data_IF_973979588303
#
_entry.id   IF_973979588303
#
_cell.length_a   1.000
_cell.length_b   1.000
_cell.length_c   1.000
_cell.angle_alpha   90.00
_cell.angle_beta   90.00
_cell.angle_gamma   90.00
#
_symmetry.space_group_name_H-M   'P 1'
#
loop_
_entity.id
_entity.type
_entity.pdbx_description
1 polymer ?
#
# COMPACT_ATOMS: atom_id res chain seq x y z
N UNK A 1 -8.83 7.10 -7.77
CA UNK A 1 -8.17 6.40 -6.65
C UNK A 1 -9.15 4.89 -6.58
N UNK A 2 -8.69 4.08 -6.50
CA UNK A 2 -9.61 2.76 -6.32
C UNK A 2 -10.74 2.87 -4.77
N UNK A 3 -9.89 3.19 -4.52
CA UNK A 3 -11.01 3.41 -3.00
C UNK A 3 -11.66 4.24 -2.60
N UNK A 4 -12.52 4.49 -2.49
CA UNK A 4 -13.29 6.02 -2.39
C UNK A 4 -12.99 6.56 -0.93
N UNK A 5 -11.56 6.68 -0.64
CA UNK A 5 -10.99 7.82 0.06
C UNK A 5 -10.78 8.87 0.49
N UNK A 6 -10.61 9.34 1.39
CA UNK A 6 -10.09 11.32 1.13
C UNK A 6 -9.11 11.59 1.32
N UNK A 7 -8.43 10.30 1.76
CA UNK A 7 -6.83 10.50 1.63
C UNK A 7 -6.10 9.72 2.81
N UNK A 8 -5.09 9.89 3.48
CA UNK A 8 -4.30 8.88 3.66
C UNK A 8 -4.00 9.39 5.14
N UNK A 9 -3.89 8.37 6.31
CA UNK A 9 -4.00 8.54 7.63
C UNK A 9 -2.82 8.56 8.05
N UNK A 10 -1.95 9.31 8.40
CA UNK A 10 -0.38 9.00 8.90
C UNK A 10 -0.23 10.13 10.63
N UNK A 11 0.75 9.30 10.92
CA UNK A 11 1.27 9.32 12.52
C UNK A 11 2.78 9.41 12.45
N UNK A 12 3.17 9.94 13.91
CA UNK A 12 4.53 9.37 13.94
C UNK A 12 4.86 7.94 13.88
N UNK A 13 4.03 6.98 14.13
CA UNK A 13 4.52 5.72 14.34
C UNK A 13 5.09 5.01 12.55
N UNK A 14 3.78 5.44 12.22
CA UNK A 14 3.60 4.69 11.18
C UNK A 14 4.30 5.49 9.96
N UNK A 15 4.33 7.23 9.85
CA UNK A 15 5.38 7.25 9.12
C UNK A 15 7.12 6.80 8.91
N UNK A 16 7.50 6.95 10.91
CA UNK A 16 8.79 5.82 10.65
C UNK A 16 8.67 4.23 10.33
N UNK A 17 7.74 3.74 10.68
CA UNK A 17 7.49 2.58 9.93
C UNK A 17 7.82 2.18 8.98
N UNK A 18 7.21 2.98 7.72
CA UNK A 18 6.60 2.91 6.47
C UNK A 18 8.24 2.96 5.71
N UNK A 19 9.22 4.32 6.48
CA UNK A 19 10.58 4.57 5.67
C UNK A 19 11.51 3.43 5.80
N UNK A 20 11.25 3.00 6.91
CA UNK A 20 12.70 1.63 7.48
C UNK A 20 13.01 1.11 6.61
N UNK A 21 12.99 1.24 5.53
CA UNK A 21 13.87 1.00 4.05
C UNK A 21 13.97 0.94 2.74
N UNK A 22 13.86 2.71 3.02
CA UNK A 22 14.02 3.82 2.44
C UNK A 22 12.94 3.87 1.41
N UNK A 23 12.04 3.96 1.32
CA UNK A 23 10.94 4.35 1.04
C UNK A 23 10.13 5.63 1.05
N UNK A 24 10.31 6.48 0.18
CA UNK A 24 9.50 7.93 0.63
C UNK A 24 7.78 8.22 0.95
N UNK A 25 7.15 8.60 1.76
CA UNK A 25 6.11 8.99 1.89
C UNK A 25 5.79 9.03 0.40
N UNK A 26 6.14 10.61 -0.30
CA UNK A 26 5.95 10.82 -1.69
C UNK A 26 5.16 10.25 -2.64
N UNK A 27 6.49 8.64 -2.41
CA UNK A 27 5.91 7.78 -2.90
C UNK A 27 5.39 6.72 -2.49
N UNK A 28 5.22 6.31 -1.55
CA UNK A 28 3.52 5.33 -0.69
C UNK A 28 2.49 6.21 -1.52
N UNK A 29 2.33 7.60 -1.32
CA UNK A 29 0.97 8.21 -2.37
C UNK A 29 0.90 8.48 -3.35
N UNK A 30 1.99 7.99 -4.33
CA UNK A 30 2.06 8.45 -5.60
C UNK A 30 1.83 6.72 -5.99
N UNK A 31 2.27 5.41 -5.45
CA UNK A 31 1.45 4.60 -5.65
C UNK A 31 -0.22 4.19 -6.15
N UNK A 32 -0.80 5.07 -4.65
CA UNK A 32 -2.09 4.50 -4.51
C UNK A 32 -2.56 5.29 -5.79
N UNK A 33 -1.98 6.61 -5.75
CA UNK A 33 -2.29 7.23 -7.46
C UNK A 33 -2.49 6.53 -8.98
N UNK A 34 -1.61 5.94 -8.54
CA UNK A 34 -1.06 5.39 -9.83
C UNK A 34 -2.07 4.02 -9.90
N UNK A 35 -2.95 3.84 -9.47
CA UNK A 35 -3.94 2.40 -9.60
C UNK A 35 -2.74 1.14 -8.92
N UNK A 36 -2.75 0.98 -8.15
CA UNK A 36 -1.86 -0.37 -7.45
C UNK A 36 -2.98 -1.49 -7.73
N UNK A 37 -2.00 -2.44 -7.59
CA UNK A 37 -2.71 -3.95 -7.49
C UNK A 37 -3.42 -3.98 -5.93
N UNK A 38 -4.13 -4.50 -5.52
CA UNK A 38 -4.28 -4.90 -4.14
C UNK A 38 -4.90 -6.16 -3.79
N UNK A 39 -4.34 -6.63 -2.77
CA UNK A 39 -4.90 -8.48 -2.26
C UNK A 39 -4.96 -8.10 -0.55
N UNK A 40 -5.78 -8.58 0.15
CA UNK A 40 -5.59 -9.16 0.70
C UNK A 40 -4.63 -10.18 1.36
N UNK A 41 -3.78 -9.24 3.24
CA UNK A 41 -2.96 -10.03 3.08
C UNK A 41 -3.44 -10.64 4.47
N UNK A 42 -4.07 -12.13 4.23
CA UNK A 42 -4.32 -12.92 5.25
C UNK A 42 -3.41 -13.64 6.58
N UNK A 43 -2.23 -13.55 5.88
CA UNK A 43 -1.33 -13.92 7.16
C UNK A 43 -1.31 -12.81 8.19
N UNK A 44 -1.63 -11.46 8.17
CA UNK A 44 -1.47 -10.50 9.19
C UNK A 44 -2.54 -9.53 9.35
N UNK A 45 -3.85 -9.87 8.83
CA UNK A 45 -5.09 -9.80 9.56
C UNK A 45 -6.03 -10.35 10.33
N UNK A 46 -5.08 -9.92 11.35
CA UNK A 46 -5.76 -10.78 13.07
C UNK A 46 -6.61 -10.07 13.69
N UNK A 47 -6.65 -8.73 13.47
CA UNK A 47 -7.54 -7.62 14.74
C UNK A 47 -8.51 -6.70 13.36
N UNK A 48 -7.60 -6.74 12.04
CA UNK A 48 -8.01 -5.63 11.20
C UNK A 48 -7.75 -6.24 10.39
N UNK A 49 -8.55 -5.92 8.87
CA UNK A 49 -8.54 -6.41 7.74
C UNK A 49 -6.87 -5.50 7.35
N UNK A 50 -5.80 -6.06 6.70
CA UNK A 50 -4.74 -5.79 6.55
C UNK A 50 -4.63 -6.04 4.62
N UNK A 51 -4.43 -4.91 3.64
CA UNK A 51 -4.41 -5.13 2.77
C UNK A 51 -2.58 -4.75 2.06
N UNK A 52 -2.30 -5.37 0.88
CA UNK A 52 -1.03 -5.22 0.75
C UNK A 52 -1.61 -4.39 -1.07
N UNK A 53 -1.06 -3.68 -1.56
CA UNK A 53 -0.88 -2.66 -2.81
C UNK A 53 0.33 -3.15 -3.17
N UNK A 54 0.60 -3.06 -4.31
CA UNK A 54 1.82 -3.66 -5.46
C UNK A 54 1.77 -2.90 -6.52
N UNK A 55 2.96 -2.50 -6.90
CA UNK A 55 2.73 -1.40 -8.00
C UNK A 55 4.11 -0.72 -8.57
N UNK A 56 4.40 0.39 -9.64
CA UNK A 56 5.46 0.84 -9.72
C UNK A 56 5.22 2.77 -9.23
N UNK A 57 6.76 3.13 -8.65
CA UNK A 57 6.66 4.77 -8.18
C UNK A 57 7.30 5.27 -9.86
N UNK A 58 6.62 6.58 -9.88
CA UNK A 58 6.96 7.33 -11.14
C UNK A 58 8.14 6.84 -11.63
N UNK A 59 9.14 7.03 -10.86
CA UNK A 59 10.62 6.66 -11.23
C UNK A 59 10.48 5.02 -11.91
N UNK A 60 9.40 4.42 -11.79
CA UNK A 60 9.72 2.83 -12.10
C UNK A 60 10.19 1.90 -11.36
N UNK A 61 10.55 2.30 -9.77
CA UNK A 61 10.44 1.08 -9.52
C UNK A 61 9.58 0.27 -8.24
N UNK A 62 9.28 -1.16 -8.31
CA UNK A 62 8.90 -1.66 -7.63
C UNK A 62 8.63 -1.78 -6.56
N UNK A 63 7.28 -1.42 -5.89
CA UNK A 63 7.25 -1.09 -3.97
C UNK A 63 6.18 -1.67 -3.94
N UNK A 64 6.17 -2.56 -2.78
CA UNK A 64 5.14 -2.67 -2.03
C UNK A 64 4.98 -1.82 -0.48
N UNK A 65 3.31 -2.47 -0.16
CA UNK A 65 2.76 -1.47 1.20
C UNK A 65 1.89 -1.96 1.76
N UNK A 66 1.90 -2.59 2.77
CA UNK A 66 1.08 -2.83 3.81
C UNK A 66 -0.01 -1.77 4.11
N UNK A 67 -1.26 -1.78 4.24
CA UNK A 67 -1.90 -1.17 4.54
C UNK A 67 -2.97 -1.35 5.20
N UNK A 68 -4.30 -0.45 5.79
CA UNK A 68 -5.54 -1.04 6.55
C UNK A 68 -6.56 0.19 6.05
N UNK A 69 -7.64 0.12 5.97
CA UNK A 69 -8.34 0.89 5.65
C UNK A 69 -9.34 1.76 7.03
N UNK A 70 -8.97 3.03 7.37
CA UNK A 70 -9.70 3.61 8.94
C UNK A 70 -10.83 4.48 8.18
N UNK A 71 -11.96 4.50 9.32
CA UNK A 71 -12.54 5.48 8.89
C UNK A 71 -13.14 6.38 9.99
N UNK A 72 -13.20 7.37 9.73
CA UNK A 72 -13.10 8.26 10.85
C UNK A 72 -14.26 9.33 10.23
N UNK A 73 -14.63 10.01 11.02
CA UNK A 73 -16.01 10.52 10.68
C UNK A 73 -16.84 10.54 9.30
N UNK A 74 -17.15 9.09 9.41
CA UNK A 74 -17.65 8.88 8.51
C UNK A 74 -17.13 8.00 7.14
N UNK A 75 -15.57 8.64 7.00
CA UNK A 75 -15.17 9.02 5.68
C UNK A 75 -13.81 7.88 5.86
N UNK A 76 -13.45 7.22 4.84
CA UNK A 76 -12.23 6.35 4.75
C UNK A 76 -10.86 6.87 3.92
N UNK A 77 -9.90 6.16 5.20
CA UNK A 77 -8.46 7.05 4.62
C UNK A 77 -7.45 5.49 4.39
N UNK A 78 -6.71 5.70 4.04
CA UNK A 78 -5.67 4.88 3.32
C UNK A 78 -4.44 5.01 4.81
N UNK A 79 -4.35 3.77 5.38
CA UNK A 79 -3.23 3.98 6.88
C UNK A 79 -2.14 3.05 6.41
N UNK A 80 -1.35 3.70 5.75
CA UNK A 80 0.05 2.67 5.49
C UNK A 80 0.31 1.72 6.58
N UNK A 81 0.87 0.99 6.60
CA UNK A 81 1.42 0.28 8.04
C UNK A 81 3.25 -0.42 7.16
N UNK A 82 3.19 -0.35 6.23
CA UNK A 82 5.37 -0.93 6.26
C UNK A 82 5.19 -1.01 4.43
N UNK A 83 6.05 0.08 4.18
CA UNK A 83 6.66 -0.21 3.05
C UNK A 83 7.65 -0.46 2.14
N UNK A 84 8.16 -1.46 1.12
CA UNK A 84 9.51 -1.99 0.98
C UNK A 84 9.62 -1.97 -0.94
N UNK A 85 10.66 -1.85 -1.00
CA UNK A 85 10.91 -2.04 -2.51
C UNK A 85 10.92 -3.38 -2.75
N UNK A 86 11.05 -3.54 -4.25
CA UNK A 86 10.22 -4.75 -4.71
C UNK A 86 11.04 -5.37 -6.09
N UNK A 87 12.23 -6.53 -5.83
CA UNK A 87 12.13 -7.12 -7.12
C UNK A 87 11.53 -7.02 -8.46
N UNK A 88 12.06 -6.99 -9.49
CA UNK A 88 10.60 -6.82 -11.06
C UNK A 88 9.91 -8.13 -10.81
N UNK A 89 10.34 -9.32 -10.49
CA UNK A 89 10.29 -10.81 -10.21
C UNK A 89 9.46 -10.93 -9.53
N UNK A 90 9.14 -10.36 -8.62
CA UNK A 90 8.34 -10.39 -7.52
C UNK A 90 7.05 -9.57 -7.48
N UNK A 91 7.18 -8.24 -8.48
CA UNK A 91 5.74 -7.47 -8.56
C UNK A 91 5.18 -8.41 -9.29
N UNK A 92 6.45 -8.85 -10.35
CA UNK A 92 5.50 -9.91 -11.46
C UNK A 92 4.51 -10.82 -10.65
N UNK A 93 4.91 -11.78 -10.05
CA UNK A 93 4.26 -12.79 -9.83
C UNK A 93 2.88 -12.14 -8.88
N UNK A 94 3.28 -10.89 -7.95
CA UNK A 94 1.54 -10.65 -7.58
C UNK A 94 0.84 -10.18 -8.20
N UNK A 95 1.12 -9.48 -9.57
CA UNK A 95 0.26 -8.93 -10.99
C UNK A 95 -0.01 -10.15 -11.50
N UNK A 96 0.41 -11.17 -11.35
CA UNK A 96 -0.08 -12.66 -12.18
C UNK A 96 -1.23 -13.00 -11.00
N UNK A 97 -1.03 -13.26 -10.09
CA UNK A 97 -1.71 -13.29 -9.26
C UNK A 97 -3.36 -12.89 -9.08
N UNK A 98 -2.54 -11.19 -9.41
CA UNK A 98 -4.30 -10.68 -9.02
C UNK A 98 -5.01 -10.35 -10.31
N UNK A 99 -4.12 -10.21 -11.34
CA UNK A 99 -5.36 -10.12 -12.46
C UNK A 99 -6.04 -10.77 -13.38
N UNK A 100 -6.17 -11.90 -12.88
CA UNK A 100 -7.23 -13.08 -12.88
C UNK A 100 -8.41 -12.25 -13.32
N UNK A 101 -9.19 -12.07 -14.49
CA UNK A 101 -10.23 -12.09 -14.54
C UNK A 101 -11.22 -12.58 -13.91
#
# INVERSE_FOLDING_TARGET
>A
MIFNVKGFDWDRGNRAKCQQHGVTLAEIETLFRNRPGVAPDDKHSSQEDRLIAVGHTDAGRALFVAFTIRVKNKRRFIRPVSARYMHAKELAAYEKEGSTP
#
